data_IF_491060313133
#
_entry.id   IF_491060313133
#
_cell.length_a   1.000
_cell.length_b   1.000
_cell.length_c   1.000
_cell.angle_alpha   90.00
_cell.angle_beta   90.00
_cell.angle_gamma   90.00
#
_symmetry.space_group_name_H-M   'P 1'
#
loop_
_entity.id
_entity.type
_entity.pdbx_description
1 polymer ?
#
# COMPACT_ATOMS: atom_id res chain seq x y z
N UNK A 1 0.30 -13.35 1.95
CA UNK A 1 0.00 -13.10 3.50
C UNK A 1 -1.45 -12.34 3.45
N UNK A 2 -2.19 -13.47 4.59
CA UNK A 2 -3.84 -12.29 4.58
C UNK A 2 -2.89 -11.84 6.17
N UNK A 3 -4.25 -10.60 6.10
CA UNK A 3 -4.33 -9.31 7.42
C UNK A 3 -3.94 -10.25 8.65
N UNK A 4 -4.71 -11.61 8.47
CA UNK A 4 -5.00 -12.68 9.71
C UNK A 4 -3.57 -12.94 10.31
N UNK A 5 -2.56 -12.97 9.08
CA UNK A 5 -1.09 -13.98 8.91
C UNK A 5 -0.12 -12.24 9.45
N UNK A 6 -0.58 -11.10 9.28
CA UNK A 6 0.08 -10.01 10.07
C UNK A 6 0.00 -9.62 11.40
N UNK A 7 -0.88 -9.81 12.13
CA UNK A 7 -1.05 -9.99 13.41
C UNK A 7 -1.54 -10.96 14.27
N UNK A 8 -0.15 -11.65 14.88
CA UNK A 8 -0.55 -12.86 15.87
C UNK A 8 -0.99 -12.84 17.40
N UNK A 9 -1.12 -13.69 17.58
CA UNK A 9 -1.76 -13.74 19.21
C UNK A 9 -0.35 -13.29 19.90
N UNK A 10 0.99 -13.55 19.45
CA UNK A 10 2.05 -13.60 20.31
C UNK A 10 2.41 -11.93 19.55
N UNK A 11 1.88 -11.02 18.72
CA UNK A 11 2.29 -10.33 18.57
C UNK A 11 1.28 -9.19 19.41
N UNK A 12 0.49 -9.57 19.78
CA UNK A 12 -0.59 -8.88 20.65
C UNK A 12 -0.42 -9.00 22.18
N UNK A 13 0.21 -10.47 22.82
CA UNK A 13 0.56 -10.47 23.89
C UNK A 13 2.76 -9.82 23.95
N UNK A 14 2.96 -9.13 23.01
CA UNK A 14 3.94 -8.45 23.09
C UNK A 14 3.58 -7.07 23.31
N UNK A 15 2.72 -6.68 22.56
CA UNK A 15 2.33 -5.48 22.63
C UNK A 15 1.95 -4.80 24.51
N UNK A 16 1.12 -6.15 24.50
CA UNK A 16 0.25 -5.83 25.90
C UNK A 16 0.79 -7.14 26.61
N UNK A 17 1.57 -7.09 27.50
CA UNK A 17 2.33 -7.94 28.48
C UNK A 17 1.44 -7.95 30.02
N UNK A 18 0.41 -6.81 30.08
CA UNK A 18 -0.28 -7.39 30.99
C UNK A 18 -1.45 -8.55 30.91
N UNK A 19 -1.21 -8.67 29.63
CA UNK A 19 -2.53 -10.25 28.86
C UNK A 19 -1.81 -10.92 28.75
N UNK A 20 -0.23 -10.97 28.96
CA UNK A 20 0.74 -12.54 28.84
C UNK A 20 0.68 -12.80 30.33
N UNK A 21 0.52 -11.52 31.42
CA UNK A 21 1.11 -11.45 33.45
C UNK A 21 -0.43 -12.32 33.76
N UNK A 22 -1.65 -11.89 33.08
CA UNK A 22 -2.51 -12.11 33.60
C UNK A 22 -3.03 -13.87 32.75
N UNK A 23 -1.95 -14.51 32.39
CA UNK A 23 -2.72 -15.53 31.56
C UNK A 23 -3.84 -15.65 30.54
N UNK A 24 -3.96 -14.64 30.18
CA UNK A 24 -5.62 -14.41 29.14
C UNK A 24 -5.33 -15.38 28.13
N UNK A 25 -6.35 -16.50 28.17
CA UNK A 25 -6.25 -17.31 26.81
C UNK A 25 -6.74 -16.15 25.87
N UNK A 26 -6.69 -16.53 24.50
CA UNK A 26 -6.81 -16.35 23.11
C UNK A 26 -8.75 -16.83 22.89
N UNK A 27 -9.06 -17.63 23.62
CA UNK A 27 -9.95 -18.23 23.65
C UNK A 27 -10.93 -17.76 24.76
N UNK A 28 -10.74 -16.87 25.30
CA UNK A 28 -11.27 -16.44 26.85
C UNK A 28 -12.63 -14.91 26.14
N UNK A 29 -13.46 -14.61 26.88
CA UNK A 29 -14.17 -14.01 26.10
C UNK A 29 -13.49 -12.57 25.98
N UNK A 30 -12.78 -12.46 26.83
CA UNK A 30 -12.01 -11.26 27.45
C UNK A 30 -10.73 -11.06 26.30
N UNK A 31 -10.03 -12.17 26.17
CA UNK A 31 -8.82 -12.41 25.19
C UNK A 31 -9.32 -12.08 23.68
N UNK A 32 -10.42 -12.41 23.71
CA UNK A 32 -10.99 -12.40 22.25
C UNK A 32 -11.29 -11.18 21.76
N UNK A 33 -12.05 -10.51 22.43
CA UNK A 33 -12.55 -9.32 22.65
C UNK A 33 -10.90 -7.77 22.58
N UNK A 34 -10.08 -8.28 23.52
CA UNK A 34 -9.30 -7.69 23.55
C UNK A 34 -7.86 -7.96 22.12
N UNK A 35 -7.90 -8.84 21.72
CA UNK A 35 -7.30 -9.04 20.67
C UNK A 35 -7.65 -8.31 19.21
N UNK A 36 -9.18 -9.08 19.03
CA UNK A 36 -10.18 -8.58 18.30
C UNK A 36 -9.93 -6.20 17.93
N UNK A 37 -10.14 -5.96 19.20
CA UNK A 37 -9.83 -4.70 19.24
C UNK A 37 -8.37 -3.92 18.79
N UNK A 38 -7.45 -5.14 19.29
CA UNK A 38 -5.91 -4.63 19.26
C UNK A 38 -6.33 -4.86 17.27
N UNK A 39 -6.46 -6.06 16.68
CA UNK A 39 -5.90 -6.22 15.53
C UNK A 39 -6.99 -5.79 14.48
N UNK A 40 -8.09 -4.98 14.82
CA UNK A 40 -8.88 -4.23 13.96
C UNK A 40 -7.65 -2.46 13.76
N UNK A 41 -7.57 -2.36 15.23
CA UNK A 41 -6.52 -1.09 15.24
C UNK A 41 -4.70 -1.04 14.14
N UNK A 42 -5.12 -2.14 14.45
CA UNK A 42 -2.99 -2.89 13.94
C UNK A 42 -3.46 -2.34 12.43
N UNK A 43 -4.26 -3.42 11.57
CA UNK A 43 -5.00 -3.13 10.69
C UNK A 43 -5.45 -2.17 10.11
N UNK A 44 -6.10 -1.17 10.45
CA UNK A 44 -6.09 0.27 10.45
C UNK A 44 -4.99 0.90 10.16
N UNK A 45 -3.95 0.99 10.92
CA UNK A 45 -2.78 1.59 10.79
C UNK A 45 -1.96 0.84 9.54
N UNK A 46 -1.84 -0.45 9.13
CA UNK A 46 -1.04 -1.00 8.40
C UNK A 46 -1.48 -0.84 7.12
N UNK A 47 -3.09 -0.43 7.07
CA UNK A 47 -3.47 -0.06 5.22
C UNK A 47 -3.12 1.42 5.12
N UNK A 48 -3.27 2.09 6.30
CA UNK A 48 -3.27 3.62 5.80
C UNK A 48 -1.27 3.99 5.92
N UNK A 49 -0.61 2.94 6.37
CA UNK A 49 0.96 2.91 6.37
C UNK A 49 1.21 2.56 4.26
N UNK A 50 0.71 1.57 3.99
CA UNK A 50 0.44 1.27 2.81
C UNK A 50 -0.38 2.19 1.82
N UNK A 51 -1.06 2.80 2.16
CA UNK A 51 -1.85 4.06 0.98
C UNK A 51 -0.40 4.82 0.88
N UNK A 52 -0.03 5.49 2.17
CA UNK A 52 1.16 6.31 2.05
C UNK A 52 2.43 5.93 1.07
N UNK A 53 2.95 4.74 1.32
CA UNK A 53 3.85 4.09 0.32
C UNK A 53 3.32 3.95 -0.93
N UNK A 54 2.02 3.67 -1.57
CA UNK A 54 1.66 3.90 -2.57
C UNK A 54 1.75 5.07 -3.26
N UNK A 55 1.16 5.92 -2.52
CA UNK A 55 1.06 7.58 -2.96
C UNK A 55 2.34 8.05 -3.55
N UNK A 56 3.25 8.18 -2.45
CA UNK A 56 4.65 8.04 -2.43
C UNK A 56 5.16 7.63 -3.75
N UNK A 57 4.87 6.56 -4.31
CA UNK A 57 5.33 5.24 -5.93
C UNK A 57 4.83 6.06 -6.72
N UNK A 58 3.33 6.83 -6.68
CA UNK A 58 2.83 7.28 -7.80
C UNK A 58 2.89 8.94 -7.85
N UNK A 59 3.53 9.71 -6.98
CA UNK A 59 3.62 10.73 -6.86
C UNK A 59 5.48 11.00 -7.85
N UNK A 60 6.12 9.99 -7.54
CA UNK A 60 7.37 9.56 -8.14
C UNK A 60 7.51 9.29 -9.59
N UNK A 61 6.50 8.35 -9.71
CA UNK A 61 6.15 7.64 -10.84
C UNK A 61 5.57 9.23 -12.24
N UNK A 62 4.88 10.14 -11.51
CA UNK A 62 4.47 11.14 -11.98
C UNK A 62 5.28 11.78 -12.73
N UNK A 63 6.32 12.71 -11.66
CA UNK A 63 7.43 13.40 -11.55
C UNK A 63 8.14 12.70 -13.14
N UNK A 64 8.72 11.27 -13.37
CA UNK A 64 8.97 10.78 -14.04
C UNK A 64 8.46 10.90 -15.73
N UNK A 65 7.44 10.46 -15.34
CA UNK A 65 6.61 10.56 -16.56
C UNK A 65 6.74 11.80 -17.06
N UNK A 66 6.90 12.93 -16.76
CA UNK A 66 6.68 14.67 -17.05
C UNK A 66 8.01 14.49 -17.80
N UNK A 67 8.80 14.19 -16.85
CA UNK A 67 10.79 14.22 -17.44
C UNK A 67 10.14 13.85 -18.60
N UNK A 68 10.50 12.42 -18.80
CA UNK A 68 10.14 11.52 -20.44
C UNK A 68 9.36 12.33 -21.17
N UNK A 69 8.05 12.65 -20.78
CA UNK A 69 7.01 13.69 -21.71
C UNK A 69 7.63 14.82 -22.48
N UNK A 70 8.58 15.70 -21.70
CA UNK A 70 9.90 16.65 -22.25
C UNK A 70 10.68 16.01 -23.00
N UNK A 71 11.50 14.97 -22.65
CA UNK A 71 12.17 14.61 -23.62
C UNK A 71 11.30 14.05 -24.59
N UNK A 72 10.92 12.93 -24.74
CA UNK A 72 9.75 12.64 -26.24
C UNK A 72 9.52 13.62 -27.26
N UNK A 73 9.18 15.18 -26.57
CA UNK A 73 8.95 16.16 -27.48
C UNK A 73 10.20 16.67 -28.12
N UNK A 74 11.30 16.40 -27.36
CA UNK A 74 12.80 16.82 -27.78
C UNK A 74 12.74 16.18 -29.07
N UNK A 75 12.81 14.56 -29.04
CA UNK A 75 12.99 13.34 -29.93
C UNK A 75 12.18 13.66 -30.97
N UNK A 76 11.09 14.04 -30.86
CA UNK A 76 10.01 14.55 -31.66
C UNK A 76 10.42 15.85 -32.86
N UNK A 77 11.08 16.69 -32.14
CA UNK A 77 11.83 18.04 -32.90
C UNK A 77 13.13 17.87 -33.59
N UNK A 78 13.88 16.78 -33.25
CA UNK A 78 14.97 16.61 -33.80
C UNK A 78 15.07 15.37 -34.78
N UNK A 79 13.61 15.16 -34.93
CA UNK A 79 13.07 13.50 -35.89
C UNK A 79 14.03 12.09 -35.64
N UNK A 80 14.05 12.41 -34.65
CA UNK A 80 14.67 10.73 -33.78
C UNK A 80 13.72 9.80 -33.44
N UNK A 81 13.56 9.18 -34.74
CA UNK A 81 11.61 8.36 -34.65
C UNK A 81 12.12 7.24 -33.32
N UNK A 82 12.61 6.71 -33.26
CA UNK A 82 13.45 5.45 -32.75
C UNK A 82 13.51 5.88 -30.96
N UNK A 83 14.18 6.89 -31.12
CA UNK A 83 13.92 7.66 -28.79
C UNK A 83 12.65 7.84 -29.16
N UNK A 84 11.77 8.29 -29.94
CA UNK A 84 10.40 8.57 -29.78
C UNK A 84 9.32 7.65 -29.39
N UNK A 85 9.62 6.55 -30.04
CA UNK A 85 9.00 5.64 -29.77
C UNK A 85 9.35 4.49 -28.31
N UNK A 86 10.92 4.64 -28.37
CA UNK A 86 10.67 4.26 -27.10
C UNK A 86 10.16 4.82 -25.94
N UNK A 87 10.32 6.37 -26.09
CA UNK A 87 9.79 7.53 -25.06
C UNK A 87 8.25 7.12 -24.45
N UNK A 88 7.91 6.71 -25.78
CA UNK A 88 6.24 6.47 -25.84
C UNK A 88 5.92 5.17 -24.89
N UNK A 89 6.84 4.26 -25.32
CA UNK A 89 6.34 2.80 -24.65
C UNK A 89 6.52 2.89 -23.53
N UNK A 90 7.65 3.76 -22.72
CA UNK A 90 8.13 3.69 -21.15
C UNK A 90 6.60 4.86 -20.94
N UNK A 91 6.28 5.88 -21.35
CA UNK A 91 4.78 6.87 -20.72
C UNK A 91 4.03 5.42 -20.30
N UNK A 92 3.55 5.09 -21.80
CA UNK A 92 2.30 4.01 -21.52
C UNK A 92 2.80 3.04 -20.63
N UNK A 93 4.16 2.19 -20.01
CA UNK A 93 4.34 1.41 -19.01
C UNK A 93 4.15 2.18 -17.62
N UNK A 94 4.31 3.39 -17.48
CA UNK A 94 3.92 4.23 -16.22
C UNK A 94 2.80 4.92 -16.19
N UNK A 95 2.08 4.64 -17.10
CA UNK A 95 0.09 5.01 -17.11
C UNK A 95 -0.12 3.91 -16.22
N UNK A 96 -0.10 2.60 -16.87
CA UNK A 96 -0.51 1.29 -16.58
C UNK A 96 0.14 1.16 -15.00
N UNK A 97 1.03 1.56 -14.78
CA UNK A 97 1.34 1.34 -13.45
C UNK A 97 1.11 2.71 -12.56
N UNK A 98 0.36 3.95 -13.10
CA UNK A 98 -0.28 4.58 -12.16
C UNK A 98 -1.37 4.23 -12.02
N UNK A 99 -2.39 3.59 -12.89
CA UNK A 99 -3.81 3.18 -12.78
C UNK A 99 -3.49 1.51 -11.90
N UNK A 100 -2.56 0.76 -12.34
CA UNK A 100 -2.34 0.16 -11.23
C UNK A 100 -2.39 0.19 -9.58
N UNK A 101 -1.73 1.44 -9.09
CA UNK A 101 -1.76 1.68 -7.77
C UNK A 101 -2.27 2.29 -7.41
N UNK A 102 -3.41 3.06 -8.52
CA UNK A 102 -4.60 3.96 -7.97
C UNK A 102 -5.68 2.73 -7.51
N UNK A 103 -5.62 1.31 -8.15
CA UNK A 103 -6.49 0.46 -7.65
C UNK A 103 -6.06 -0.01 -6.36
N UNK A 104 -5.07 -0.44 -6.38
CA UNK A 104 -4.44 -0.73 -4.98
C UNK A 104 -4.58 0.52 -3.73
N UNK A 105 -4.66 2.00 -3.77
CA UNK A 105 -5.42 2.12 -2.94
C UNK A 105 -6.83 2.18 -2.53
N UNK A 106 -7.28 2.24 -3.75
CA UNK A 106 -9.23 2.03 -3.66
C UNK A 106 -9.42 1.19 -2.96
N UNK A 107 -8.67 -0.59 -3.35
CA UNK A 107 -9.15 -1.59 -2.28
C UNK A 107 -8.21 -1.34 -0.97
N UNK A 108 -7.27 -0.79 -0.71
CA UNK A 108 -6.86 -0.59 0.32
C UNK A 108 -7.98 0.48 1.12
N UNK A 109 -8.39 1.48 0.46
CA UNK A 109 -9.72 2.21 1.52
C UNK A 109 -10.72 1.46 1.61
N UNK A 110 -11.15 0.83 0.47
CA UNK A 110 -12.58 -0.43 0.61
C UNK A 110 -12.06 -0.99 1.64
N UNK A 111 -11.15 -1.95 1.86
CA UNK A 111 -10.55 -2.43 3.39
C UNK A 111 -10.90 -2.29 4.46
N UNK A 112 -10.02 -0.89 4.75
CA UNK A 112 -10.13 -0.19 6.18
C UNK A 112 -11.54 -0.02 6.15
N UNK A 113 -12.53 0.52 5.48
CA UNK A 113 -13.38 0.75 5.89
C UNK A 113 -14.71 -0.51 5.98
N UNK A 114 -14.25 -1.56 5.97
CA UNK A 114 -14.71 -3.04 6.55
C UNK A 114 -14.91 -3.61 7.64
N UNK A 115 -13.24 -2.90 8.57
CA UNK A 115 -12.82 -2.90 10.00
C UNK A 115 -13.25 -1.95 10.70
N UNK A 116 -14.28 -1.23 10.47
CA UNK A 116 -15.25 -0.35 11.57
C UNK A 116 -15.44 -0.81 12.50
#
# INVERSE_FOLDING_TARGET
>A
MSLNQKYTWQDFLKEHPEHREKKTKRTSAEGRKAFEAAYKTFVKKYLSEREEKTAKIVSKTVEKKKALIAKSAEYRKSGNTAKTAIALRKIGAMDAAIARNARLIERSKTLQKNFK
#
